data_IF_151563320874
#
_entry.id   IF_151563320874
#
_cell.length_a   1.000
_cell.length_b   1.000
_cell.length_c   1.000
_cell.angle_alpha   90.00
_cell.angle_beta   90.00
_cell.angle_gamma   90.00
#
_symmetry.space_group_name_H-M   'P 1'
#
loop_
_entity.id
_entity.type
_entity.pdbx_description
1 polymer ?
#
# COMPACT_ATOMS: atom_id res chain seq x y z
N UNK A 1 16.39 41.83 3.51
CA UNK A 1 15.00 41.88 3.99
C UNK A 1 14.24 40.94 3.24
N UNK A 2 14.78 39.46 2.85
CA UNK A 2 14.05 38.54 2.43
C UNK A 2 12.64 38.19 2.28
N UNK A 3 11.43 38.13 2.09
CA UNK A 3 9.97 37.97 2.39
C UNK A 3 10.28 36.28 2.84
N UNK A 4 9.58 36.00 3.67
CA UNK A 4 9.17 35.08 4.27
C UNK A 4 7.90 34.19 3.60
N UNK A 5 8.18 33.82 2.40
CA UNK A 5 6.51 33.13 2.38
C UNK A 5 6.79 31.51 1.87
N UNK A 6 6.90 30.49 3.03
CA UNK A 6 6.17 29.69 2.96
C UNK A 6 5.26 29.15 2.07
N UNK A 7 4.93 28.24 1.26
CA UNK A 7 3.86 27.34 1.24
C UNK A 7 4.17 26.14 1.41
N UNK A 8 3.39 25.29 2.93
CA UNK A 8 3.25 24.63 3.15
C UNK A 8 2.18 23.99 2.31
N UNK A 9 2.40 22.88 1.60
CA UNK A 9 1.59 21.88 0.42
C UNK A 9 0.77 21.30 1.81
N UNK A 10 -0.26 22.27 2.05
CA UNK A 10 -1.88 21.94 1.85
C UNK A 10 -2.57 20.92 1.05
N UNK A 11 -1.99 18.75 1.43
CA UNK A 11 -1.89 18.08 0.51
C UNK A 11 -3.65 17.92 0.76
N UNK A 12 -3.88 18.22 0.08
CA UNK A 12 -5.65 17.99 0.12
C UNK A 12 -6.42 16.76 0.15
N UNK A 13 -6.78 15.85 1.22
CA UNK A 13 -7.10 14.49 1.41
C UNK A 13 -7.68 14.16 -0.02
N UNK A 14 -8.47 15.08 -0.38
CA UNK A 14 -9.29 14.67 -1.91
C UNK A 14 -8.68 14.15 -3.53
N UNK A 15 -7.38 14.56 -3.22
CA UNK A 15 -6.66 14.47 -4.35
C UNK A 15 -5.25 13.13 -4.62
N UNK A 16 -5.33 12.49 -3.76
CA UNK A 16 -4.37 11.41 -3.60
C UNK A 16 -5.32 10.60 -4.76
N UNK A 17 -5.54 10.66 -5.79
CA UNK A 17 -6.01 9.72 -6.67
C UNK A 17 -4.54 8.23 -6.77
N UNK A 18 -4.48 7.50 -5.55
CA UNK A 18 -3.16 6.51 -5.50
C UNK A 18 -3.75 5.94 -6.74
N UNK A 19 -2.56 5.55 -8.08
CA UNK A 19 -2.67 4.68 -9.07
C UNK A 19 -2.66 2.84 -8.69
N UNK A 20 -3.61 2.34 -9.53
CA UNK A 20 -3.40 1.17 -8.94
C UNK A 20 -2.06 0.35 -8.93
N UNK A 21 -1.40 1.15 -10.08
CA UNK A 21 0.05 0.95 -10.20
C UNK A 21 0.94 1.02 -8.48
N UNK A 22 0.90 2.43 -8.45
CA UNK A 22 1.72 2.87 -6.95
C UNK A 22 0.66 2.15 -5.87
N UNK A 23 -0.07 1.82 -5.43
CA UNK A 23 -0.96 0.35 -4.62
C UNK A 23 -0.20 -0.40 -4.60
N UNK A 24 -0.26 -1.43 -5.87
CA UNK A 24 0.12 -2.59 -6.05
C UNK A 24 2.52 -2.46 -5.55
N UNK A 25 2.34 -1.16 -6.40
CA UNK A 25 4.14 -1.00 -5.46
C UNK A 25 4.53 -1.25 -4.00
N UNK A 26 3.60 -0.60 -3.26
CA UNK A 26 3.40 -0.01 -1.73
C UNK A 26 3.13 -1.56 -1.56
N UNK A 27 2.06 -2.32 -1.95
CA UNK A 27 1.66 -4.06 -1.39
C UNK A 27 3.00 -4.75 -1.76
N UNK A 28 3.53 -4.51 -2.68
CA UNK A 28 5.06 -5.41 -3.05
C UNK A 28 6.48 -4.81 -2.37
N UNK A 29 6.42 -3.78 -1.59
CA UNK A 29 7.54 -3.27 -1.32
C UNK A 29 7.19 -3.84 0.38
N UNK A 30 5.84 -3.75 1.06
CA UNK A 30 5.77 -4.57 2.16
C UNK A 30 6.07 -5.51 2.21
N UNK A 31 5.73 -6.36 1.43
CA UNK A 31 5.62 -8.48 1.14
C UNK A 31 7.31 -8.11 1.26
N UNK A 32 8.28 -7.26 0.40
CA UNK A 32 9.74 -7.86 0.34
C UNK A 32 10.36 -7.21 1.54
N UNK A 33 9.98 -6.29 2.20
CA UNK A 33 9.94 -6.03 3.87
C UNK A 33 9.35 -7.03 4.94
N UNK A 34 8.78 -7.51 4.78
CA UNK A 34 8.16 -8.58 5.88
C UNK A 34 9.15 -9.79 5.22
N UNK A 35 9.56 -10.28 4.21
CA UNK A 35 10.45 -10.87 3.69
C UNK A 35 12.35 -11.32 4.75
N UNK A 36 12.21 -9.81 4.48
CA UNK A 36 13.59 -8.99 4.61
C UNK A 36 13.37 -9.57 6.53
N UNK A 37 12.54 -8.76 6.88
CA UNK A 37 12.15 -9.33 8.70
C UNK A 37 12.70 -10.62 8.97
N UNK A 38 11.84 -11.22 8.35
CA UNK A 38 11.32 -12.97 8.45
C UNK A 38 13.50 -13.45 8.64
N UNK A 39 14.08 -13.36 7.61
CA UNK A 39 15.23 -13.18 7.08
C UNK A 39 16.67 -12.77 8.07
N UNK A 40 15.94 -11.68 8.62
CA UNK A 40 16.93 -11.30 9.76
C UNK A 40 17.75 -11.94 11.14
N UNK A 41 18.98 -12.48 11.16
CA UNK A 41 19.55 -13.66 12.06
C UNK A 41 19.33 -12.82 12.92
N UNK A 42 18.78 -13.01 14.52
CA UNK A 42 18.71 -12.38 15.87
C UNK A 42 19.52 -13.63 16.24
N UNK A 43 20.71 -13.56 16.58
CA UNK A 43 21.42 -14.58 17.39
C UNK A 43 21.53 -14.50 18.75
N UNK A 44 21.01 -15.51 19.35
CA UNK A 44 21.02 -15.62 21.15
C UNK A 44 22.20 -14.96 21.92
N UNK A 45 22.51 -14.74 22.74
CA UNK A 45 23.73 -14.80 23.16
C UNK A 45 23.91 -15.83 23.82
N UNK A 46 24.96 -16.56 24.25
CA UNK A 46 25.49 -17.67 25.05
C UNK A 46 25.43 -17.83 26.11
N UNK A 47 24.70 -18.76 27.13
CA UNK A 47 24.89 -18.99 27.79
C UNK A 47 26.40 -18.65 28.95
N UNK A 48 27.20 -19.23 28.39
CA UNK A 48 28.51 -19.06 28.56
C UNK A 48 29.38 -17.89 28.23
N UNK A 49 28.79 -16.88 27.35
CA UNK A 49 29.12 -15.52 27.11
C UNK A 49 28.80 -14.71 28.95
N UNK A 50 28.77 -14.97 29.70
CA UNK A 50 28.27 -14.03 31.10
C UNK A 50 29.00 -14.71 31.95
N UNK A 51 30.08 -16.14 31.95
CA UNK A 51 30.48 -16.58 33.01
C UNK A 51 29.70 -17.15 33.77
N UNK A 52 30.40 -18.15 35.52
CA UNK A 52 29.34 -18.84 35.88
C UNK A 52 29.12 -17.89 37.18
N UNK A 53 29.54 -16.34 37.58
CA UNK A 53 29.39 -16.37 38.72
C UNK A 53 27.74 -15.22 38.91
N UNK A 54 27.02 -15.42 39.96
CA UNK A 54 25.59 -14.84 40.07
C UNK A 54 25.01 -13.81 39.14
N UNK A 55 26.10 -13.14 39.08
CA UNK A 55 25.53 -11.71 37.84
C UNK A 55 25.52 -12.11 36.70
N UNK A 56 26.82 -13.19 36.42
CA UNK A 56 26.76 -13.86 35.05
C UNK A 56 25.55 -14.43 34.37
N UNK A 57 24.99 -15.26 35.66
CA UNK A 57 23.69 -15.89 35.47
C UNK A 57 22.19 -14.90 35.05
N UNK A 58 22.43 -14.05 36.30
CA UNK A 58 21.42 -13.20 35.87
C UNK A 58 21.47 -12.22 34.82
N UNK A 59 22.54 -11.72 34.25
CA UNK A 59 22.75 -10.81 33.39
C UNK A 59 22.28 -11.88 31.89
N UNK A 60 22.73 -13.47 31.79
CA UNK A 60 22.40 -14.30 30.93
C UNK A 60 21.20 -14.31 30.66
N UNK A 61 20.37 -14.51 31.69
CA UNK A 61 19.23 -14.82 32.07
C UNK A 61 18.15 -13.91 31.42
N UNK A 62 18.73 -12.14 31.77
CA UNK A 62 18.14 -11.05 31.24
C UNK A 62 18.10 -10.99 29.82
N UNK A 63 19.77 -11.21 29.20
CA UNK A 63 19.79 -10.98 27.89
C UNK A 63 18.80 -12.34 26.67
N UNK A 64 18.99 -13.72 27.63
CA UNK A 64 17.86 -14.43 27.25
C UNK A 64 16.46 -13.77 26.47
N UNK A 65 15.80 -13.32 27.68
CA UNK A 65 14.67 -12.89 28.18
C UNK A 65 14.32 -11.49 26.95
N UNK A 66 15.27 -10.71 26.81
CA UNK A 66 15.65 -9.89 25.76
C UNK A 66 15.71 -10.00 24.31
N UNK A 67 16.35 -11.15 24.10
CA UNK A 67 16.38 -11.70 22.81
C UNK A 67 14.75 -12.27 22.46
N UNK A 68 14.25 -12.79 23.42
CA UNK A 68 13.30 -13.52 23.03
C UNK A 68 12.23 -12.31 22.77
N UNK A 69 12.32 -11.44 23.25
CA UNK A 69 11.19 -10.24 22.56
C UNK A 69 11.55 -9.57 22.16
N UNK A 70 12.35 -9.48 21.35
CA UNK A 70 13.17 -8.96 20.13
C UNK A 70 13.03 -10.41 18.86
N UNK A 71 12.39 -11.27 18.75
CA UNK A 71 11.66 -12.24 18.30
C UNK A 71 10.26 -12.05 18.20
N UNK A 72 9.71 -11.79 19.20
CA UNK A 72 8.39 -11.64 19.31
C UNK A 72 8.05 -10.58 18.79
N UNK A 73 8.61 -9.34 19.03
CA UNK A 73 8.24 -8.38 18.24
C UNK A 73 8.57 -7.99 16.68
N UNK A 74 9.51 -9.23 16.08
CA UNK A 74 9.56 -9.47 14.88
C UNK A 74 8.99 -10.14 13.94
N UNK A 75 8.44 -11.16 14.89
CA UNK A 75 7.09 -11.62 14.44
C UNK A 75 5.43 -10.99 14.17
N UNK A 76 5.45 -10.43 15.09
CA UNK A 76 4.76 -9.14 15.46
C UNK A 76 4.56 -8.26 14.08
N UNK A 77 5.72 -7.92 13.86
CA UNK A 77 6.20 -6.78 12.73
C UNK A 77 6.11 -7.59 11.35
N UNK A 78 6.16 -8.62 11.18
CA UNK A 78 5.82 -9.57 10.18
C UNK A 78 4.10 -9.80 9.97
N UNK A 79 3.60 -9.89 10.83
CA UNK A 79 2.35 -10.45 10.57
C UNK A 79 1.43 -8.72 10.68
N UNK A 80 2.12 -7.70 11.34
CA UNK A 80 1.24 -5.92 10.60
C UNK A 80 1.77 -6.11 9.52
N UNK A 81 2.50 -6.12 8.82
CA UNK A 81 3.10 -6.09 7.25
C UNK A 81 2.47 -6.42 6.48
N UNK A 82 2.37 -7.95 6.51
CA UNK A 82 1.38 -8.70 5.93
C UNK A 82 -0.29 -8.36 5.52
N UNK A 83 -0.64 -8.03 6.82
CA UNK A 83 -1.65 -7.51 7.11
C UNK A 83 -1.87 -6.42 6.36
N UNK A 84 -1.09 -5.28 6.66
CA UNK A 84 -1.28 -3.88 5.69
C UNK A 84 -1.04 -4.66 4.67
N UNK A 85 -0.20 -5.15 3.86
CA UNK A 85 -0.21 -5.58 2.52
C UNK A 85 -1.46 -6.11 2.06
N UNK A 86 -2.03 -6.96 2.62
CA UNK A 86 -3.86 -7.43 2.30
C UNK A 86 -4.67 -5.73 2.40
N UNK A 87 -4.80 -5.44 3.32
CA UNK A 87 -5.66 -4.41 3.32
C UNK A 87 -5.56 -3.38 2.09
N UNK A 88 -4.05 -3.00 1.68
CA UNK A 88 -3.42 -2.11 0.42
C UNK A 88 -4.60 -3.00 -0.72
N UNK A 89 -4.04 -4.11 -0.76
CA UNK A 89 -4.27 -4.83 -1.79
C UNK A 89 -6.03 -4.93 -2.23
N UNK A 90 -6.47 -4.87 -0.93
CA UNK A 90 -8.58 -5.33 -1.27
C UNK A 90 -8.56 -3.51 -1.34
N UNK A 91 -8.08 -2.97 -0.89
CA UNK A 91 -8.56 -1.41 -1.07
C UNK A 91 -8.26 -1.27 -2.69
N UNK A 92 -7.00 -1.34 -3.77
CA UNK A 92 -6.61 -1.70 -4.63
C UNK A 92 -7.76 -2.09 -5.92
N UNK A 93 -8.33 -3.34 -5.42
CA UNK A 93 -9.27 -3.69 -5.53
C UNK A 93 -10.74 -3.34 -6.14
N UNK A 94 -11.14 -2.69 -4.94
CA UNK A 94 -12.28 -2.10 -4.01
C UNK A 94 -12.18 -0.46 -5.92
N UNK A 95 -11.05 -0.12 -5.78
CA UNK A 95 -10.98 0.81 -6.62
C UNK A 95 -10.49 0.61 -8.37
N UNK A 96 -10.23 -0.47 -8.38
CA UNK A 96 -10.59 -1.41 -9.63
C UNK A 96 -12.23 -1.72 -10.12
N UNK A 97 -13.09 -1.86 -9.02
CA UNK A 97 -14.61 -2.26 -8.99
C UNK A 97 -15.43 -0.82 -9.35
N UNK A 98 -14.62 -0.06 -8.71
CA UNK A 98 -15.44 1.58 -8.98
C UNK A 98 -14.99 2.15 -10.31
N UNK A 99 -13.78 1.67 -10.64
CA UNK A 99 -13.51 2.42 -12.25
C UNK A 99 -14.39 1.46 -13.18
N UNK A 100 -14.13 0.23 -13.20
CA UNK A 100 -15.40 -0.89 -13.88
C UNK A 100 -16.62 -0.13 -14.08
N UNK A 101 -16.81 -0.26 -12.62
CA UNK A 101 -18.57 0.47 -12.47
C UNK A 101 -18.83 1.92 -13.14
N UNK A 102 -18.43 2.93 -12.97
CA UNK A 102 -17.75 4.02 -13.57
C UNK A 102 -17.87 4.09 -15.20
N UNK A 103 -17.25 3.10 -15.83
CA UNK A 103 -16.90 3.05 -16.92
C UNK A 103 -18.10 2.03 -18.04
N UNK A 104 -18.55 1.27 -17.07
CA UNK A 104 -20.30 0.91 -17.68
C UNK A 104 -21.07 1.97 -18.16
N UNK A 105 -20.77 2.86 -16.68
CA UNK A 105 -22.23 3.82 -16.80
C UNK A 105 -22.31 4.64 -17.51
N UNK A 106 -20.93 4.98 -17.93
CA UNK A 106 -20.60 6.00 -18.77
C UNK A 106 -20.46 6.17 -20.41
N UNK A 107 -20.03 5.04 -20.59
CA UNK A 107 -20.35 3.89 -21.88
C UNK A 107 -22.13 4.21 -22.78
N UNK A 108 -22.94 4.45 -22.37
CA UNK A 108 -24.38 4.63 -23.25
C UNK A 108 -24.22 5.90 -23.30
N UNK A 109 -23.92 7.05 -22.38
CA UNK A 109 -23.96 8.11 -22.89
C UNK A 109 -22.85 9.00 -23.61
N UNK A 110 -21.42 8.46 -23.85
CA UNK A 110 -20.78 8.79 -24.82
C UNK A 110 -21.21 8.07 -26.08
N UNK A 111 -21.72 6.98 -26.22
CA UNK A 111 -21.95 6.65 -27.65
C UNK A 111 -23.68 7.78 -27.80
N UNK A 112 -23.97 7.82 -26.91
CA UNK A 112 -25.02 8.85 -27.29
C UNK A 112 -24.73 10.08 -27.71
N UNK A 113 -23.78 11.13 -27.71
CA UNK A 113 -22.88 11.85 -27.38
C UNK A 113 -22.19 11.78 -29.22
N UNK A 114 -21.28 10.45 -29.48
CA UNK A 114 -20.56 10.49 -30.55
C UNK A 114 -22.41 9.74 -31.89
N UNK A 115 -23.66 9.67 -31.32
CA UNK A 115 -24.30 9.31 -32.54
C UNK A 115 -24.94 10.94 -32.89
N UNK A 116 -24.96 11.74 -31.88
CA UNK A 116 -25.53 12.95 -32.34
C UNK A 116 -24.76 14.13 -32.95
N UNK A 117 -23.09 13.94 -32.79
CA UNK A 117 -21.90 14.25 -33.02
C UNK A 117 -21.79 14.17 -34.33
N UNK A 118 -22.41 12.95 -34.78
CA UNK A 118 -22.10 11.86 -35.66
C UNK A 118 -22.24 13.18 -37.38
N UNK A 119 -21.70 13.26 -38.55
CA UNK A 119 -21.84 14.17 -39.57
C UNK A 119 -23.39 13.85 -40.12
N UNK A 120 -24.31 14.87 -40.06
CA UNK A 120 -25.15 14.32 -40.84
C UNK A 120 -24.82 14.30 -42.57
N UNK A 121 -25.35 13.25 -42.95
CA UNK A 121 -25.27 12.53 -44.06
C UNK A 121 -26.16 13.26 -45.10
N UNK A 122 -25.52 14.45 -45.77
CA UNK A 122 -26.56 15.18 -46.55
C UNK A 122 -27.60 14.60 -47.51
N UNK A 123 -26.72 13.12 -48.02
CA UNK A 123 -27.37 12.21 -49.03
C UNK A 123 -28.88 11.74 -48.80
N UNK A 124 -29.23 11.71 -47.07
CA UNK A 124 -30.59 10.75 -46.69
C UNK A 124 -31.69 11.81 -47.36
N UNK A 125 -31.76 12.01 -48.50
CA UNK A 125 -33.38 12.15 -49.04
C UNK A 125 -34.25 12.08 -48.29
N UNK A 126 -34.86 12.50 -47.89
CA UNK A 126 -36.36 12.56 -47.20
C UNK A 126 -37.66 12.05 -48.32
N UNK A 127 -37.50 10.95 -48.23
CA UNK A 127 -38.54 10.08 -49.42
C UNK A 127 -40.42 10.65 -48.31
N UNK A 128 -40.58 11.83 -49.08
CA UNK A 128 -41.64 12.16 -48.46
C UNK A 128 -43.01 11.40 -49.27
N UNK A 129 -43.57 10.30 -48.09
CA UNK A 129 -44.80 9.50 -48.74
C UNK A 129 -46.04 10.94 -47.95
#
# INVERSE_FOLDING_TARGET
MVDSTTPGGEVDPRTLQLSPELVSQIAAVLEDTAGEVRRAPVRAPGAMSFGQSTIGLTLGRHSLMAHQVMQDALAELDAHLRMTGDLVREHAQRLQAVDDDAAVSVRPYQAGVEAVAAPLDPTTEWVAQ
#
